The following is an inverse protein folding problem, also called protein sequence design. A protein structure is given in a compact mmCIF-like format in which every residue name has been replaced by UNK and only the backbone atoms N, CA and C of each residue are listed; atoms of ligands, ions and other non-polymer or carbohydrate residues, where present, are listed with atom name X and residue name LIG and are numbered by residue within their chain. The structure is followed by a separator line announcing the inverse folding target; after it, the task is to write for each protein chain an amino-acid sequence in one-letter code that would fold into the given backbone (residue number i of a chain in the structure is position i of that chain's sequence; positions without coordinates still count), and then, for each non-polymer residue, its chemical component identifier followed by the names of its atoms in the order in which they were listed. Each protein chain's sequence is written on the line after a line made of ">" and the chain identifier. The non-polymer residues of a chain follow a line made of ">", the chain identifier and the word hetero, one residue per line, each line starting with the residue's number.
data_IF_884746732489
#
_entry.id   IF_884746732489
#
_cell.length_a   1.000
_cell.length_b   1.000
_cell.length_c   1.000
_cell.angle_alpha   90.00
_cell.angle_beta   90.00
_cell.angle_gamma   90.00
#
_symmetry.space_group_name_H-M   'P 1'
#
loop_
_entity.id
_entity.type
_entity.pdbx_description
1 polymer ?
#
# COMPACT_ATOMS: atom_id res chain seq x y z
N UNK A 1 19.39 -20.01 21.85
CA UNK A 1 18.35 -19.60 22.03
C UNK A 1 17.81 -19.98 20.50
N UNK A 2 17.37 -21.11 20.17
CA UNK A 2 17.31 -21.24 18.58
C UNK A 2 16.41 -21.32 17.86
N UNK A 3 16.66 -20.24 17.14
CA UNK A 3 15.40 -19.16 16.12
C UNK A 3 14.51 -20.42 15.39
N UNK A 4 15.23 -21.46 15.15
CA UNK A 4 14.17 -22.63 14.21
C UNK A 4 12.95 -22.79 14.77
N UNK A 5 12.64 -22.28 15.69
CA UNK A 5 11.71 -23.01 16.67
C UNK A 5 10.00 -21.89 16.07
N UNK A 6 10.52 -20.41 15.59
CA UNK A 6 10.16 -19.90 14.89
C UNK A 6 9.62 -20.18 13.19
N UNK A 7 9.96 -20.93 12.65
CA UNK A 7 9.69 -21.91 11.48
C UNK A 7 9.03 -23.04 11.61
N UNK A 8 8.49 -23.21 10.62
CA UNK A 8 7.71 -24.27 10.19
C UNK A 8 8.61 -25.35 9.74
N UNK A 9 8.04 -26.95 9.80
CA UNK A 9 8.60 -28.05 9.36
C UNK A 9 9.37 -27.92 8.12
N UNK A 10 8.39 -27.54 7.14
CA UNK A 10 8.67 -27.50 5.43
C UNK A 10 9.85 -26.40 5.77
N UNK A 11 9.74 -25.49 6.21
CA UNK A 11 11.10 -24.27 6.29
C UNK A 11 11.82 -24.67 6.85
N UNK A 12 12.04 -25.28 7.58
CA UNK A 12 13.23 -26.09 8.30
C UNK A 12 14.06 -26.79 7.68
N UNK A 13 13.35 -28.01 6.71
CA UNK A 13 13.71 -28.92 5.84
C UNK A 13 14.32 -27.98 5.00
N UNK A 14 13.92 -26.92 4.57
CA UNK A 14 14.30 -25.88 3.51
C UNK A 14 15.80 -25.93 3.55
N UNK A 15 15.79 -25.20 4.68
CA UNK A 15 16.79 -24.35 5.31
C UNK A 15 17.93 -25.11 5.60
N UNK A 16 17.76 -26.64 6.09
CA UNK A 16 18.75 -27.60 6.36
C UNK A 16 19.24 -28.22 5.05
N UNK A 17 18.71 -27.85 3.82
CA UNK A 17 19.24 -27.91 2.45
C UNK A 17 20.26 -27.26 1.83
N UNK A 18 19.99 -26.07 1.97
CA UNK A 18 21.13 -24.65 1.94
C UNK A 18 21.90 -24.70 3.05
N UNK A 19 22.09 -25.40 4.34
CA UNK A 19 23.00 -25.68 5.68
C UNK A 19 24.05 -26.53 4.81
N UNK A 20 23.20 -27.76 4.48
CA UNK A 20 24.51 -28.68 4.21
C UNK A 20 25.29 -28.43 2.43
N UNK A 21 24.44 -27.45 1.80
CA UNK A 21 24.97 -27.07 0.72
C UNK A 21 26.39 -25.98 0.87
N UNK A 22 26.06 -25.21 1.88
CA UNK A 22 26.45 -24.03 2.33
C UNK A 22 27.98 -24.74 2.98
N UNK A 23 27.33 -25.78 3.92
CA UNK A 23 28.58 -26.02 4.96
C UNK A 23 29.77 -27.13 3.70
N UNK A 24 29.43 -27.87 3.10
CA UNK A 24 29.96 -28.69 2.22
C UNK A 24 31.01 -27.75 1.27
N UNK A 25 30.38 -26.39 0.85
CA UNK A 25 31.56 -25.74 -0.45
C UNK A 25 32.08 -24.49 0.63
N UNK A 26 32.37 -24.67 1.70
CA UNK A 26 33.00 -23.51 2.87
C UNK A 26 32.11 -22.14 2.79
N UNK A 27 30.85 -22.04 1.98
CA UNK A 27 29.97 -20.72 1.70
C UNK A 27 29.04 -20.12 3.24
N UNK A 28 29.32 -18.93 3.62
CA UNK A 28 28.67 -18.30 4.57
C UNK A 28 27.17 -18.09 4.43
N UNK A 29 26.71 -18.46 5.42
CA UNK A 29 24.80 -18.28 4.78
C UNK A 29 24.16 -17.74 6.44
N UNK A 30 23.47 -17.07 6.50
CA UNK A 30 23.10 -16.13 7.22
C UNK A 30 21.55 -15.82 7.10
N UNK A 31 20.20 -16.42 8.19
CA UNK A 31 18.95 -16.38 8.11
C UNK A 31 19.30 -14.55 8.56
N UNK A 32 18.74 -13.78 8.20
CA UNK A 32 18.68 -12.01 8.15
C UNK A 32 17.74 -11.28 8.40
N UNK A 33 17.58 -10.29 9.26
CA UNK A 33 17.13 -9.32 8.66
C UNK A 33 15.41 -9.35 9.67
N UNK A 34 14.61 -9.49 8.92
CA UNK A 34 13.06 -9.61 9.80
C UNK A 34 12.84 -10.97 9.98
N UNK A 35 13.29 -12.02 9.43
CA UNK A 35 13.08 -13.10 10.25
C UNK A 35 13.56 -13.74 11.45
N UNK A 36 14.59 -12.75 11.65
CA UNK A 36 15.50 -13.01 12.74
C UNK A 36 15.07 -12.57 14.40
N UNK A 37 14.41 -11.34 14.30
CA UNK A 37 14.09 -10.37 14.76
C UNK A 37 12.16 -10.72 14.61
N UNK A 38 11.80 -11.38 14.03
CA UNK A 38 10.52 -11.69 14.19
C UNK A 38 10.46 -13.10 15.17
N UNK A 39 11.50 -14.20 14.69
CA UNK A 39 12.35 -15.23 15.56
C UNK A 39 12.08 -15.04 17.58
N UNK A 40 12.87 -13.46 17.53
CA UNK A 40 12.77 -13.42 18.79
C UNK A 40 11.92 -12.52 19.45
N UNK A 41 10.75 -12.05 18.72
CA UNK A 41 9.58 -11.21 18.96
C UNK A 41 8.96 -12.80 19.49
N UNK A 42 8.87 -13.82 19.21
CA UNK A 42 7.82 -14.75 19.18
C UNK A 42 7.11 -15.08 18.05
N UNK A 43 6.97 -14.29 17.24
CA UNK A 43 6.09 -14.74 15.94
C UNK A 43 6.82 -15.84 15.00
N UNK A 44 5.90 -16.32 14.14
CA UNK A 44 5.89 -16.90 13.36
C UNK A 44 6.89 -16.52 11.94
N UNK A 45 7.81 -17.06 11.81
CA UNK A 45 8.31 -16.23 10.48
C UNK A 45 7.58 -16.65 9.25
N UNK A 46 7.71 -15.29 8.17
CA UNK A 46 6.91 -15.82 6.94
C UNK A 46 8.02 -15.28 5.91
N UNK A 47 8.12 -14.37 5.87
CA UNK A 47 9.64 -14.07 4.90
C UNK A 47 10.91 -15.08 5.13
N UNK A 48 11.48 -15.68 4.39
CA UNK A 48 12.82 -15.82 4.84
C UNK A 48 13.83 -15.55 4.31
N UNK A 49 14.88 -14.26 4.46
CA UNK A 49 15.43 -14.14 4.05
C UNK A 49 17.14 -14.62 4.17
N UNK A 50 17.76 -15.15 3.27
CA UNK A 50 19.36 -16.01 3.39
C UNK A 50 20.17 -15.19 2.63
N UNK A 51 21.22 -14.35 3.34
CA UNK A 51 22.26 -13.52 3.02
C UNK A 51 23.08 -14.82 2.60
N UNK A 52 24.21 -14.83 1.91
CA UNK A 52 25.31 -15.51 1.37
C UNK A 52 26.80 -14.79 1.17
N UNK A 53 27.96 -15.25 1.28
CA UNK A 53 28.67 -15.17 0.64
C UNK A 53 29.24 -15.26 -0.46
N UNK A 54 28.67 -15.99 -1.28
CA UNK A 54 28.43 -16.12 -2.49
C UNK A 54 27.74 -15.58 -4.02
N UNK A 55 27.57 -16.29 -4.94
CA UNK A 55 26.25 -15.59 -6.35
C UNK A 55 25.49 -16.86 -5.85
N UNK A 56 24.02 -16.52 -5.84
CA UNK A 56 22.98 -17.05 -5.34
C UNK A 56 22.88 -18.17 -6.39
N UNK A 57 23.31 -17.75 -7.27
CA UNK A 57 23.18 -18.97 -8.63
C UNK A 57 24.14 -20.26 -8.23
N UNK A 58 24.78 -19.93 -7.46
CA UNK A 58 26.08 -21.52 -7.29
C UNK A 58 24.66 -22.55 -6.47
N UNK A 59 24.06 -22.02 -5.45
CA UNK A 59 23.16 -22.27 -4.72
C UNK A 59 22.30 -23.12 -5.80
N UNK A 60 21.52 -22.19 -6.55
CA UNK A 60 20.22 -22.67 -6.99
C UNK A 60 20.90 -24.02 -7.97
N UNK A 61 21.56 -23.89 -8.69
CA UNK A 61 22.55 -24.98 -9.02
C UNK A 61 22.47 -26.27 -8.48
N UNK A 62 22.25 -26.43 -7.45
CA UNK A 62 22.71 -27.73 -6.11
C UNK A 62 21.43 -28.03 -5.68
N UNK A 63 20.33 -27.17 -5.83
CA UNK A 63 19.35 -27.05 -4.77
C UNK A 63 17.84 -28.06 -5.44
N UNK A 64 17.97 -29.01 -4.65
CA UNK A 64 16.33 -29.89 -5.51
C UNK A 64 15.18 -29.45 -4.56
N UNK A 65 13.61 -29.86 -5.33
CA UNK A 65 12.73 -29.14 -5.15
C UNK A 65 11.68 -27.67 -5.58
N UNK A 66 12.73 -26.59 -6.15
CA UNK A 66 12.88 -25.60 -6.73
C UNK A 66 11.37 -25.77 -7.40
N UNK A 67 9.99 -24.87 -7.55
CA UNK A 67 9.10 -25.04 -8.49
C UNK A 67 9.37 -24.25 -9.60
N UNK A 68 10.15 -23.01 -9.05
CA UNK A 68 10.16 -22.00 -10.11
C UNK A 68 11.37 -20.92 -9.13
N UNK A 69 12.09 -19.79 -10.09
CA UNK A 69 12.60 -19.08 -9.30
C UNK A 69 12.53 -18.20 -10.43
N UNK A 70 12.81 -16.80 -9.69
CA UNK A 70 13.30 -15.58 -10.42
C UNK A 70 15.08 -14.99 -9.88
N UNK A 71 15.73 -14.68 -11.03
CA UNK A 71 17.12 -13.94 -10.47
C UNK A 71 16.97 -12.68 -11.07
N UNK A 72 17.46 -11.43 -10.24
CA UNK A 72 17.50 -10.49 -10.30
C UNK A 72 19.48 -9.95 -10.40
N UNK A 73 19.74 -9.90 -11.60
CA UNK A 73 21.35 -9.23 -11.75
C UNK A 73 21.23 -7.80 -10.68
N UNK A 74 20.95 -7.36 -11.39
CA UNK A 74 21.06 -6.24 -10.54
C UNK A 74 21.41 -6.19 -8.81
N UNK A 75 20.76 -6.67 -8.37
CA UNK A 75 20.80 -6.84 -6.91
C UNK A 75 21.45 -8.33 -6.48
N UNK A 76 21.61 -9.07 -7.04
CA UNK A 76 22.33 -10.20 -6.91
C UNK A 76 21.62 -11.38 -5.86
N UNK A 77 20.17 -10.89 -6.34
CA UNK A 77 18.91 -11.79 -5.51
C UNK A 77 18.39 -12.53 -6.42
N UNK A 78 17.89 -13.41 -5.41
CA UNK A 78 16.92 -14.83 -6.19
C UNK A 78 15.93 -15.35 -4.87
N UNK A 79 14.97 -15.17 -5.60
CA UNK A 79 13.55 -15.35 -5.26
C UNK A 79 12.98 -17.08 -5.82
N UNK A 80 12.71 -17.82 -4.63
CA UNK A 80 12.85 -19.11 -4.94
C UNK A 80 11.59 -19.83 -4.45
N UNK A 81 10.91 -20.01 -5.18
CA UNK A 81 9.54 -21.11 -4.58
C UNK A 81 9.74 -22.61 -4.71
N UNK A 82 9.36 -22.84 -3.97
CA UNK A 82 9.65 -24.39 -3.51
C UNK A 82 8.02 -25.42 -3.80
N UNK A 83 8.27 -26.47 -3.97
CA UNK A 83 7.35 -27.39 -4.58
C UNK A 83 6.19 -27.48 -3.29
N UNK A 84 6.58 -27.15 -2.23
CA UNK A 84 5.97 -27.44 -0.49
C UNK A 84 5.32 -25.67 -0.02
N UNK A 85 5.45 -25.09 -1.46
CA UNK A 85 4.41 -23.38 -1.25
C UNK A 85 5.73 -22.47 -0.43
N UNK A 86 6.98 -22.95 0.17
CA UNK A 86 7.92 -22.47 1.27
C UNK A 86 8.63 -21.10 -0.04
N UNK A 87 8.57 -20.34 0.37
CA UNK A 87 9.05 -19.03 -0.12
C UNK A 87 10.78 -18.30 0.59
N UNK A 88 11.99 -18.67 0.02
CA UNK A 88 13.05 -18.04 0.14
C UNK A 88 13.62 -17.40 -0.99
N UNK A 89 14.19 -16.14 -0.36
CA UNK A 89 14.69 -14.66 -0.77
C UNK A 89 16.47 -15.40 -0.58
N UNK A 90 17.54 -15.73 -1.56
CA UNK A 90 18.59 -15.72 -1.18
C UNK A 90 19.89 -14.59 -2.07
N UNK A 91 19.80 -13.89 -0.97
CA UNK A 91 20.39 -12.87 -1.16
C UNK A 91 22.38 -12.27 -1.13
N UNK A 92 23.04 -12.21 -2.08
CA UNK A 92 24.29 -12.02 -1.59
C UNK A 92 24.57 -10.49 -0.69
N UNK A 93 24.84 -11.56 -0.11
CA UNK A 93 26.28 -10.31 0.97
C UNK A 93 26.68 -8.68 0.11
N UNK A 94 26.25 -7.57 0.56
CA UNK A 94 26.86 -6.63 -0.44
C UNK A 94 26.95 -5.19 0.67
N UNK A 95 27.26 -4.64 -0.01
CA UNK A 95 27.83 -2.98 1.00
C UNK A 95 26.83 -2.24 0.29
N UNK A 96 26.57 -1.03 0.32
CA UNK A 96 25.88 0.03 -0.58
C UNK A 96 26.73 1.15 -0.67
N UNK A 97 26.69 1.87 -1.57
CA UNK A 97 27.35 3.15 -1.34
C UNK A 97 25.85 4.17 -2.25
N UNK A 98 25.81 5.57 -1.75
CA UNK A 98 24.87 6.36 -1.78
C UNK A 98 25.22 7.39 -2.41
N UNK A 99 25.41 7.89 -4.32
CA UNK A 99 26.47 8.79 -4.96
C UNK A 99 25.58 9.95 -4.11
N UNK A 100 24.70 10.10 -3.78
CA UNK A 100 23.95 11.31 -3.60
C UNK A 100 22.30 11.23 -2.68
N UNK A 101 22.09 11.73 -1.72
CA UNK A 101 21.52 11.73 -1.10
C UNK A 101 19.67 11.26 -1.74
N UNK A 102 19.09 10.51 -1.21
CA UNK A 102 17.85 10.01 -1.99
C UNK A 102 18.08 9.14 -3.18
N UNK A 103 19.28 9.16 -3.65
CA UNK A 103 18.95 8.41 -4.65
C UNK A 103 19.48 6.44 -4.58
N UNK A 104 19.31 5.98 -5.62
CA UNK A 104 19.31 4.26 -5.45
C UNK A 104 21.03 3.86 -5.02
N UNK A 105 21.03 2.98 -4.13
CA UNK A 105 22.56 2.57 -4.11
C UNK A 105 23.00 1.59 -4.97
N UNK A 106 24.23 2.00 -5.24
CA UNK A 106 25.47 1.26 -5.80
C UNK A 106 26.16 0.19 -4.83
N UNK A 107 25.85 -1.23 -5.49
CA UNK A 107 25.42 -2.35 -5.06
C UNK A 107 27.53 -3.15 -5.29
N UNK A 108 27.90 -3.65 -4.21
CA UNK A 108 28.86 -4.18 -4.35
C UNK A 108 29.08 -5.65 -3.52
N UNK A 109 29.50 -6.51 -4.11
CA UNK A 109 29.58 -8.01 -2.83
C UNK A 109 30.36 -7.71 -1.98
N UNK A 110 30.25 -8.06 -0.58
CA UNK A 110 30.56 -8.04 0.61
C UNK A 110 30.29 -8.73 1.51
N UNK A 111 30.72 -8.88 2.78
CA UNK A 111 30.71 -10.00 4.13
C UNK A 111 29.14 -9.22 4.20
N UNK A 112 28.60 -10.06 5.92
CA UNK A 112 27.83 -9.85 6.20
C UNK A 112 27.97 -8.95 7.58
N UNK A 113 29.03 -8.66 7.89
CA UNK A 113 29.17 -7.50 8.80
C UNK A 113 28.95 -6.12 7.81
N UNK A 114 28.96 -5.93 6.54
CA UNK A 114 28.71 -4.58 5.35
C UNK A 114 27.19 -4.26 5.01
N UNK A 115 26.48 -6.08 5.05
CA UNK A 115 25.09 -6.20 4.82
C UNK A 115 24.08 -5.91 5.95
N UNK A 116 25.01 -5.84 7.13
CA UNK A 116 24.30 -5.81 8.05
C UNK A 116 24.23 -3.76 8.46
N UNK A 117 25.23 -3.52 8.20
CA UNK A 117 25.76 -2.07 8.09
C UNK A 117 24.81 -1.30 7.55
N UNK A 118 24.59 -1.87 6.08
CA UNK A 118 23.85 -0.96 5.12
C UNK A 118 22.45 -0.76 5.74
N UNK A 119 21.54 -1.78 6.65
CA UNK A 119 20.53 -1.66 6.88
C UNK A 119 19.98 -0.39 7.95
N UNK A 120 18.77 -0.36 8.06
CA UNK A 120 18.00 0.99 8.13
C UNK A 120 18.04 0.87 10.08
N UNK A 121 17.31 0.16 10.59
CA UNK A 121 17.41 -0.06 12.25
C UNK A 121 18.18 -1.19 12.73
N UNK A 122 18.29 -0.94 13.72
CA UNK A 122 19.57 -2.23 14.60
C UNK A 122 18.53 -3.19 14.79
N UNK A 123 17.14 -3.41 15.34
CA UNK A 123 16.27 -4.51 15.46
C UNK A 123 16.17 -5.40 14.17
N UNK A 124 16.59 -4.91 13.07
CA UNK A 124 16.83 -5.55 11.62
C UNK A 124 17.98 -5.57 11.33
N UNK A 125 18.83 -5.09 11.86
CA UNK A 125 20.37 -5.62 11.68
C UNK A 125 21.02 -7.04 12.24
N UNK A 126 20.47 -7.99 12.43
CA UNK A 126 20.54 -9.01 13.24
C UNK A 126 20.77 -10.33 12.28
N UNK A 127 21.86 -11.01 12.21
CA UNK A 127 22.03 -12.34 11.52
C UNK A 127 22.34 -13.31 12.52
N UNK A 128 21.45 -14.55 11.84
CA UNK A 128 22.07 -15.97 12.29
C UNK A 128 22.51 -16.88 11.50
N UNK A 129 23.89 -16.87 11.87
CA UNK A 129 24.52 -18.06 10.90
C UNK A 129 23.95 -19.69 11.05
N UNK A 130 23.47 -20.02 9.72
CA UNK A 130 22.53 -21.04 9.87
C UNK A 130 23.65 -22.76 9.83
N UNK A 131 25.16 -22.21 9.37
CA UNK A 131 25.83 -23.69 9.44
C UNK A 131 26.18 -23.82 11.18
N UNK A 132 26.81 -22.91 11.83
CA UNK A 132 27.31 -22.66 12.92
C UNK A 132 26.11 -22.34 14.14
N UNK A 133 25.13 -21.88 13.80
CA UNK A 133 24.01 -21.68 15.10
C UNK A 133 24.31 -20.39 15.64
N UNK A 134 25.09 -19.68 15.48
CA UNK A 134 25.17 -18.29 16.15
C UNK A 134 24.91 -17.32 15.93
N UNK A 135 24.29 -16.28 16.53
CA UNK A 135 23.84 -14.93 16.32
C UNK A 135 25.07 -13.99 16.10
N UNK A 136 24.87 -13.27 15.08
CA UNK A 136 25.77 -11.98 15.03
C UNK A 136 24.54 -10.87 15.35
N UNK A 137 25.30 -10.00 16.57
CA UNK A 137 24.07 -8.85 16.70
C UNK A 137 25.15 -7.46 17.31
N UNK A 138 25.87 -6.86 15.97
CA UNK A 138 26.98 -5.93 16.17
C UNK A 138 26.11 -4.18 16.76
N UNK A 139 25.19 -4.73 16.17
CA UNK A 139 24.12 -3.09 17.27
C UNK A 139 23.66 -2.74 17.85
N UNK A 140 23.91 -4.11 18.64
CA UNK A 140 22.81 -4.23 20.02
C UNK A 140 20.73 -4.31 20.05
N UNK A 141 20.81 -4.52 18.31
CA UNK A 141 19.60 -4.90 17.89
C UNK A 141 18.24 -5.80 18.97
N UNK A 142 19.12 -6.67 19.98
CA UNK A 142 18.02 -7.49 20.33
C UNK A 142 17.82 -6.64 21.91
N UNK A 143 18.81 -5.72 22.32
CA UNK A 143 18.30 -5.03 23.37
C UNK A 143 17.14 -3.85 23.04
N UNK A 144 17.78 -3.54 22.03
CA UNK A 144 16.54 -2.76 21.30
C UNK A 144 14.93 -3.41 21.16
N UNK A 145 15.25 -4.59 20.86
CA UNK A 145 13.64 -5.29 20.56
C UNK A 145 13.54 -5.89 22.16
N UNK A 146 13.79 -6.50 22.95
CA UNK A 146 13.89 -6.15 24.46
C UNK A 146 13.05 -5.23 25.00
N UNK A 147 14.03 -3.34 24.87
CA UNK A 147 13.15 -2.43 25.48
C UNK A 147 12.09 -1.93 24.58
N UNK A 148 11.75 -2.28 23.40
CA UNK A 148 10.44 -2.16 22.58
C UNK A 148 11.32 -0.68 21.85
N UNK A 149 12.52 -0.19 21.70
CA UNK A 149 13.49 1.28 21.14
C UNK A 149 13.58 0.50 19.84
N UNK A 150 12.99 1.46 18.68
CA UNK A 150 13.16 1.49 17.36
C UNK A 150 14.96 2.68 17.37
N UNK A 151 15.58 2.16 16.74
CA UNK A 151 16.61 2.73 16.94
C UNK A 151 17.60 2.59 15.19
N UNK A 152 18.09 3.91 14.66
CA UNK A 152 18.31 3.51 13.27
C UNK A 152 20.24 3.26 13.19
N UNK A 153 20.26 3.04 12.14
CA UNK A 153 22.30 2.33 12.70
C UNK A 153 22.57 3.48 11.91
N UNK A 154 22.29 4.58 11.07
CA UNK A 154 23.57 5.46 10.78
C UNK A 154 23.36 6.77 11.09
N UNK A 155 23.89 7.68 11.62
CA UNK A 155 23.25 9.18 12.07
C UNK A 155 22.24 10.05 10.62
N UNK A 156 22.84 9.38 9.38
CA UNK A 156 22.66 10.12 8.80
C UNK A 156 21.53 9.22 7.65
N UNK A 157 20.89 8.34 8.12
CA UNK A 157 20.16 7.54 7.54
C UNK A 157 18.95 7.51 6.45
N UNK A 158 18.04 8.79 7.76
CA UNK A 158 16.72 9.40 6.57
C UNK A 158 17.32 10.36 5.79
N UNK A 159 18.39 10.71 5.52
CA UNK A 159 18.74 11.69 4.29
C UNK A 159 19.05 10.54 3.20
N UNK A 160 19.64 9.78 3.60
CA UNK A 160 20.26 8.78 2.43
C UNK A 160 19.25 8.03 1.70
N UNK A 161 18.16 7.68 2.37
CA UNK A 161 17.11 7.31 2.42
C UNK A 161 15.96 7.35 2.90
N UNK A 162 14.95 8.70 2.32
CA UNK A 162 14.08 9.11 3.08
C UNK A 162 12.50 8.03 3.28
N UNK A 163 12.50 7.02 2.56
CA UNK A 163 11.83 5.84 2.84
C UNK A 163 11.83 5.07 3.88
N UNK A 164 13.07 5.32 5.03
CA UNK A 164 13.28 5.00 6.04
C UNK A 164 12.42 5.44 7.20
N UNK A 165 11.33 6.76 6.94
CA UNK A 165 10.67 7.50 7.55
C UNK A 165 9.30 6.72 7.65
N UNK A 166 8.88 6.63 6.45
CA UNK A 166 8.02 5.54 6.80
C UNK A 166 7.79 4.31 6.74
N UNK A 167 8.94 3.27 6.72
CA UNK A 167 9.25 2.48 7.69
C UNK A 167 9.44 1.86 9.25
N UNK A 168 10.03 3.67 9.46
CA UNK A 168 10.34 3.73 11.16
C UNK A 168 8.76 3.80 11.50
N UNK A 169 7.60 4.27 11.31
CA UNK A 169 6.51 4.73 11.36
C UNK A 169 5.94 2.86 11.42
N UNK A 170 6.06 2.53 9.97
CA UNK A 170 5.65 0.86 10.14
C UNK A 170 5.98 -0.02 11.02
N UNK A 171 6.99 0.51 11.28
CA UNK A 171 8.07 -0.81 12.70
C UNK A 171 7.49 -0.56 13.84
N UNK A 172 7.50 1.28 14.46
CA UNK A 172 7.08 1.44 15.83
C UNK A 172 5.67 1.15 15.81
N UNK A 173 4.32 0.81 15.20
CA UNK A 173 3.40 0.81 15.25
C UNK A 173 2.97 -0.50 15.37
N UNK A 174 4.18 -1.80 14.27
CA UNK A 174 3.53 -2.85 14.00
C UNK A 174 4.24 -4.02 15.38
N UNK A 175 5.34 -3.22 15.81
CA UNK A 175 5.78 -3.94 16.70
C UNK A 175 5.63 -3.07 18.26
N UNK A 176 5.29 -2.12 18.51
CA UNK A 176 5.10 -0.91 19.93
C UNK A 176 6.06 -0.49 20.12
N UNK A 177 7.26 -0.44 19.19
CA UNK A 177 8.63 0.20 19.55
C UNK A 177 8.41 1.38 19.91
N UNK A 178 9.04 2.22 20.43
CA UNK A 178 9.33 3.86 20.97
C UNK A 178 10.68 4.40 19.82
N UNK A 179 10.13 5.45 19.01
CA UNK A 179 10.44 6.17 18.31
C UNK A 179 11.21 6.91 18.79
N UNK A 180 12.89 6.68 19.29
CA UNK A 180 13.71 7.59 19.64
C UNK A 180 14.27 9.28 18.51
N UNK A 181 14.00 8.83 17.84
CA UNK A 181 14.47 9.72 16.47
C UNK A 181 13.30 11.07 16.18
N UNK A 182 12.27 10.94 17.21
CA UNK A 182 11.05 11.95 16.42
C UNK A 182 11.47 13.25 16.02
N UNK A 183 12.35 13.63 16.79
CA UNK A 183 12.40 15.08 16.62
C UNK A 183 13.45 15.64 15.47
N UNK A 184 14.35 14.53 15.13
CA UNK A 184 15.19 14.53 14.30
C UNK A 184 14.44 14.34 12.84
N UNK A 185 13.44 13.18 12.90
CA UNK A 185 12.76 12.70 11.40
C UNK A 185 11.63 14.36 11.04
N UNK A 186 11.41 15.08 12.01
CA UNK A 186 10.19 15.94 12.10
C UNK A 186 11.01 16.91 11.49
N UNK A 187 12.06 17.45 11.87
CA UNK A 187 13.16 18.30 11.39
C UNK A 187 13.71 17.72 10.15
N UNK A 188 14.08 17.02 9.55
CA UNK A 188 14.28 15.94 8.26
C UNK A 188 13.48 16.55 7.27
N UNK A 189 11.79 16.18 7.58
CA UNK A 189 10.66 16.46 7.06
C UNK A 189 10.70 17.59 6.61
N UNK A 190 10.64 19.18 7.46
CA UNK A 190 10.48 20.10 7.33
C UNK A 190 11.34 20.73 6.37
N UNK A 191 13.14 20.00 6.70
CA UNK A 191 13.92 20.39 5.74
C UNK A 191 13.63 20.08 4.09
N UNK A 192 12.39 19.37 4.03
CA UNK A 192 11.85 18.89 2.81
C UNK A 192 12.64 17.56 1.85
N UNK A 193 13.07 16.68 2.75
CA UNK A 193 13.55 15.26 2.53
C UNK A 193 13.14 14.29 1.43
N UNK A 194 11.83 14.10 1.25
CA UNK A 194 10.90 13.94 0.52
C UNK A 194 10.94 14.68 -0.95
N UNK A 195 11.42 15.76 -1.04
CA UNK A 195 11.84 16.14 -2.52
C UNK A 195 13.28 15.08 -2.76
N UNK A 196 13.76 14.69 -1.98
CA UNK A 196 15.13 14.13 -2.84
C UNK A 196 14.48 12.42 -3.58
N UNK A 197 13.06 12.31 -3.04
CA UNK A 197 12.73 10.55 -3.98
C UNK A 197 11.50 11.13 -4.85
N UNK A 198 11.59 10.09 -5.87
CA UNK A 198 10.82 10.29 -6.76
C UNK A 198 9.03 9.85 -5.88
N UNK A 199 7.99 10.63 -6.54
CA UNK A 199 6.66 9.85 -5.78
C UNK A 199 5.61 8.45 -5.43
N UNK A 200 6.42 7.94 -6.73
CA UNK A 200 6.65 6.88 -6.29
C UNK A 200 6.69 5.46 -5.58
N UNK A 201 8.33 6.20 -4.92
CA UNK A 201 8.57 5.60 -3.31
C UNK A 201 7.86 5.70 -2.62
N UNK A 202 7.17 7.04 -2.37
CA UNK A 202 6.73 7.43 -1.23
C UNK A 202 5.68 7.11 -1.18
N UNK A 203 4.60 6.71 -2.62
CA UNK A 203 3.24 5.91 -2.73
C UNK A 203 3.47 4.61 -2.14
N UNK A 204 4.33 4.69 -2.60
CA UNK A 204 5.02 2.75 -2.21
C UNK A 204 4.96 2.46 -0.43
N UNK A 205 5.43 3.52 -0.13
CA UNK A 205 5.93 3.29 1.20
C UNK A 205 4.73 3.52 2.02
N UNK A 206 3.61 4.68 1.66
CA UNK A 206 1.96 4.95 1.87
C UNK A 206 1.48 3.65 1.87
N UNK A 207 1.42 3.04 0.67
CA UNK A 207 0.86 1.94 0.81
C UNK A 207 1.13 1.02 1.23
N UNK A 208 2.25 0.39 2.07
CA UNK A 208 2.31 -0.32 2.76
C UNK A 208 2.22 -0.47 3.90
N UNK A 209 1.84 1.11 4.40
CA UNK A 209 1.30 1.50 5.92
C UNK A 209 -0.03 1.20 6.05
N UNK A 210 -0.96 1.07 4.47
CA UNK A 210 -2.10 1.27 4.45
C UNK A 210 -2.83 -0.39 4.46
N UNK A 211 -1.72 -1.51 4.15
CA UNK A 211 -1.71 -2.33 4.18
C UNK A 211 -1.74 -3.32 5.59
N UNK A 212 -1.16 -2.40 6.67
CA UNK A 212 -0.76 -2.82 7.49
C UNK A 212 -2.32 -2.83 8.74
N UNK A 213 -2.25 -4.03 9.49
CA UNK A 213 -3.65 -4.22 10.54
C UNK A 213 -4.30 -2.75 10.65
N UNK A 214 -2.70 -2.50 11.93
CA UNK A 214 -3.15 -1.30 12.23
C UNK A 214 -3.10 0.34 11.24
N UNK A 215 -3.34 0.47 10.19
CA UNK A 215 -3.23 1.37 9.09
C UNK A 215 -3.56 2.51 9.85
N UNK A 216 -4.69 3.04 10.10
CA UNK A 216 -4.75 4.31 10.69
C UNK A 216 -3.82 4.78 12.08
N UNK A 217 -3.70 4.37 12.91
CA UNK A 217 -2.71 4.37 13.50
C UNK A 217 -1.02 4.34 13.26
N UNK A 218 -0.96 3.91 11.71
CA UNK A 218 0.46 4.66 11.12
C UNK A 218 -0.24 6.06 10.63
N UNK A 219 -1.04 5.84 10.03
CA UNK A 219 -1.22 7.45 9.10
C UNK A 219 -1.74 8.76 10.39
N UNK A 220 -1.94 8.14 11.32
CA UNK A 220 -2.23 9.04 12.35
C UNK A 220 -0.30 9.72 13.09
N UNK A 221 0.28 8.51 12.81
CA UNK A 221 1.72 9.02 13.24
C UNK A 221 2.39 9.39 12.45
N UNK A 222 2.06 9.30 11.18
CA UNK A 222 2.68 10.29 10.08
C UNK A 222 2.55 11.89 10.22
N UNK A 223 0.95 11.89 10.86
CA UNK A 223 0.56 13.33 10.64
C UNK A 223 1.39 13.85 12.06
N UNK A 224 1.52 13.11 13.27
CA UNK A 224 2.46 13.52 14.73
C UNK A 224 3.57 13.79 14.44
N UNK A 225 4.18 13.34 12.75
CA UNK A 225 5.67 13.56 12.45
C UNK A 225 6.07 14.27 11.14
N UNK A 226 4.63 15.08 11.40
CA UNK A 226 4.41 16.34 9.88
C UNK A 226 4.66 16.02 8.68
N UNK A 227 4.64 14.52 8.23
CA UNK A 227 4.66 14.25 7.14
C UNK A 227 3.78 14.63 5.91
N UNK A 228 2.47 14.79 6.59
CA UNK A 228 1.28 15.40 6.31
C UNK A 228 0.34 15.38 7.10
N UNK A 229 -0.57 16.35 6.90
CA UNK A 229 -1.98 16.92 7.81
C UNK A 229 -3.04 15.93 7.16
N UNK A 230 -3.55 15.24 8.61
CA UNK A 230 -4.53 14.51 8.46
C UNK A 230 -6.13 15.17 9.88
N UNK A 231 -6.99 14.67 9.03
CA UNK A 231 -8.02 15.17 10.03
C UNK A 231 -8.31 13.72 10.13
N UNK A 232 -8.62 13.54 11.60
CA UNK A 232 -8.69 12.24 12.81
C UNK A 232 -10.36 11.78 12.51
N UNK A 233 -11.30 12.77 12.67
CA UNK A 233 -12.91 12.40 12.43
C UNK A 233 -12.66 11.84 11.09
N UNK A 234 -12.59 12.25 9.85
CA UNK A 234 -12.23 12.08 8.94
C UNK A 234 -11.70 10.45 8.35
N UNK A 235 -10.67 10.18 8.86
CA UNK A 235 -9.65 9.06 9.04
C UNK A 235 -10.80 7.69 9.48
N UNK A 236 -10.92 8.53 10.72
CA UNK A 236 -11.78 7.02 11.56
C UNK A 236 -13.25 6.79 10.81
N UNK A 237 -13.91 7.70 10.24
CA UNK A 237 -15.64 7.71 9.52
C UNK A 237 -15.60 6.20 9.11
N UNK A 238 -16.80 6.19 9.54
CA UNK A 238 -17.80 4.48 9.07
C UNK A 238 -17.18 2.91 9.87
N UNK A 239 -17.98 2.37 10.36
CA UNK A 239 -17.71 1.13 10.89
C UNK A 239 -17.16 -0.04 9.71
N UNK A 240 -16.90 0.11 8.58
CA UNK A 240 -17.09 -0.53 7.61
C UNK A 240 -15.54 -0.64 7.37
N UNK A 241 -14.96 -1.87 7.62
CA UNK A 241 -13.72 -2.33 7.89
C UNK A 241 -13.69 -3.00 6.15
N UNK A 242 -12.70 -1.97 5.63
CA UNK A 242 -12.24 -1.97 4.65
C UNK A 242 -11.12 -2.98 3.72
N UNK A 243 -11.00 -4.13 3.88
CA UNK A 243 -9.96 -5.25 3.62
C UNK A 243 -9.28 -4.55 2.88
N UNK A 244 -9.80 -3.79 1.53
CA UNK A 244 -9.21 -3.48 0.34
C UNK A 244 -7.94 -2.17 0.66
N UNK A 245 -6.63 -2.93 0.24
CA UNK A 245 -5.98 -1.06 0.34
C UNK A 245 -6.15 -0.21 -0.04
N UNK A 246 -6.86 -0.23 -1.50
CA UNK A 246 -6.76 1.14 -2.41
C UNK A 246 -8.04 1.87 -1.58
N UNK A 247 -8.93 1.53 -1.00
CA UNK A 247 -10.28 1.92 -0.31
C UNK A 247 -9.49 2.58 0.97
N UNK A 248 -8.23 2.05 1.48
CA UNK A 248 -7.60 2.72 2.86
C UNK A 248 -7.28 3.92 2.85
N UNK A 249 -6.45 3.95 1.08
CA UNK A 249 -6.10 5.01 0.16
C UNK A 249 -6.90 6.26 0.25
N UNK A 250 -8.26 5.46 -0.62
CA UNK A 250 -9.38 6.71 -0.63
C UNK A 250 -9.77 7.31 0.30
N UNK A 251 -9.25 6.82 1.51
CA UNK A 251 -9.79 7.63 2.93
C UNK A 251 -8.92 8.20 3.60
N UNK A 252 -7.62 7.40 3.51
CA UNK A 252 -6.25 8.56 3.61
C UNK A 252 -6.64 9.56 2.62
N UNK A 253 -6.47 9.98 1.73
CA UNK A 253 -7.24 10.54 0.57
C UNK A 253 -8.50 11.46 1.01
N UNK A 254 -9.22 11.30 1.65
CA UNK A 254 -10.24 12.11 1.83
C UNK A 254 -10.30 12.94 3.20
N UNK A 255 -9.52 12.32 4.24
CA UNK A 255 -8.95 12.81 5.61
C UNK A 255 -7.56 13.46 5.21
N UNK A 256 -7.04 13.73 4.39
CA UNK A 256 -6.02 14.74 3.76
C UNK A 256 -6.54 16.30 4.29
N UNK A 257 -5.47 17.04 4.74
CA UNK A 257 -5.91 18.59 4.76
C UNK A 257 -5.11 18.89 3.77
N UNK A 258 -3.89 18.41 3.86
CA UNK A 258 -2.83 19.03 2.63
C UNK A 258 -2.90 18.95 0.99
N UNK A 259 -2.78 19.89 0.48
CA UNK A 259 -2.99 19.52 -1.39
C UNK A 259 -1.63 19.33 -2.17
N UNK A 260 -0.65 19.08 -1.38
CA UNK A 260 0.56 18.61 -1.47
C UNK A 260 0.62 16.82 -1.94
N UNK A 261 0.07 16.24 -0.62
CA UNK A 261 0.25 14.67 -0.21
C UNK A 261 -0.73 13.96 -1.53
N UNK A 262 -2.10 14.73 -1.44
CA UNK A 262 -3.07 14.56 -2.23
C UNK A 262 -2.58 14.47 -4.21
N UNK A 263 -1.53 14.96 -4.27
CA UNK A 263 -1.17 15.31 -5.72
C UNK A 263 -0.27 14.62 -5.69
N UNK A 264 0.84 13.90 -4.80
CA UNK A 264 1.66 13.09 -4.92
C UNK A 264 0.59 11.81 -4.79
N UNK A 265 -0.38 11.51 -4.06
CA UNK A 265 -0.78 10.16 -4.55
C UNK A 265 -1.86 10.03 -6.29
N UNK A 266 -2.27 11.19 -6.66
CA UNK A 266 -2.82 11.38 -7.76
C UNK A 266 -1.60 10.77 -9.34
N UNK A 267 -0.55 11.17 -9.00
CA UNK A 267 0.51 11.51 -10.02
C UNK A 267 1.73 10.20 -9.48
N UNK A 268 1.51 9.34 -9.67
CA UNK A 268 2.31 7.70 -9.35
C UNK A 268 2.19 6.74 -10.57
N UNK A 269 2.63 5.75 -10.39
CA UNK A 269 2.39 4.69 -11.47
C UNK A 269 2.09 3.36 -10.12
N UNK A 270 2.14 3.44 -8.91
CA UNK A 270 1.88 2.55 -8.01
C UNK A 270 0.25 2.15 -8.02
N UNK A 271 -0.59 3.37 -7.82
CA UNK A 271 -2.01 3.01 -7.49
C UNK A 271 -2.83 2.77 -8.74
N UNK A 272 -3.74 1.93 -8.36
CA UNK A 272 -4.57 1.30 -9.93
C UNK A 272 -5.24 2.35 -10.40
N UNK A 273 -4.92 2.56 -11.45
CA UNK A 273 -5.63 3.06 -12.49
C UNK A 273 -6.84 4.31 -12.19
N UNK A 274 -8.16 3.41 -11.78
CA UNK A 274 -9.17 4.11 -11.65
C UNK A 274 -9.03 4.89 -10.21
N UNK A 275 -8.20 4.33 -9.53
CA UNK A 275 -8.15 4.69 -8.01
C UNK A 275 -7.47 6.55 -8.42
N UNK A 276 -6.39 6.54 -9.32
CA UNK A 276 -5.96 7.62 -9.54
C UNK A 276 -6.66 8.53 -10.18
N UNK A 277 -7.35 8.41 -11.19
CA UNK A 277 -8.13 8.69 -12.03
C UNK A 277 -9.19 9.91 -10.83
N UNK A 278 -9.78 8.98 -10.36
CA UNK A 278 -10.79 9.27 -8.56
C UNK A 278 -10.10 10.56 -7.96
N UNK A 279 -8.59 10.11 -7.56
CA UNK A 279 -7.94 10.82 -6.75
C UNK A 279 -7.40 12.47 -7.29
N UNK A 280 -6.92 12.46 -8.75
CA UNK A 280 -6.81 13.53 -9.28
C UNK A 280 -8.22 14.09 -10.05
N UNK A 281 -9.10 13.97 -10.38
CA UNK A 281 -10.31 14.39 -10.17
C UNK A 281 -10.97 15.40 -9.14
N UNK A 282 -10.88 14.46 -7.79
CA UNK A 282 -11.24 15.41 -6.77
C UNK A 282 -10.61 16.22 -6.44
N UNK A 283 -9.33 15.86 -6.17
CA UNK A 283 -8.43 17.07 -5.61
C UNK A 283 -8.78 18.30 -6.36
N UNK A 284 -8.89 18.29 -7.66
CA UNK A 284 -9.54 19.36 -8.26
C UNK A 284 -10.98 20.09 -8.09
N UNK A 285 -11.49 19.35 -8.54
CA UNK A 285 -12.95 19.16 -8.49
C UNK A 285 -14.05 18.98 -7.33
N UNK A 286 -13.54 18.38 -6.50
CA UNK A 286 -14.40 18.37 -4.83
C UNK A 286 -15.33 19.20 -4.95
N UNK A 287 -15.20 20.33 -4.41
CA UNK A 287 -16.34 21.44 -4.47
C UNK A 287 -17.30 22.01 -5.02
N UNK A 288 -16.76 21.74 -6.39
CA UNK A 288 -17.75 22.03 -7.14
C UNK A 288 -19.11 20.44 -7.50
N UNK A 289 -18.00 19.44 -7.57
CA UNK A 289 -19.03 18.10 -7.62
C UNK A 289 -19.89 18.16 -7.10
N UNK A 290 -19.42 18.41 -5.28
CA UNK A 290 -20.07 18.36 -4.03
C UNK A 290 -21.14 19.47 -4.49
N UNK A 291 -21.14 20.54 -4.44
CA UNK A 291 -22.47 21.71 -4.79
C UNK A 291 -23.17 21.14 -6.43
N UNK A 292 -22.91 20.87 -7.56
CA UNK A 292 -23.84 20.24 -7.95
C UNK A 292 -24.94 19.23 -8.11
N UNK A 293 -24.09 18.14 -6.76
CA UNK A 293 -24.67 16.73 -6.24
C UNK A 293 -25.84 17.83 -5.34
N UNK A 294 -25.68 18.70 -4.32
CA UNK A 294 -26.87 18.94 -3.75
C UNK A 294 -27.40 19.79 -4.20
N UNK A 295 -27.28 20.97 -5.52
CA UNK A 295 -27.83 21.58 -5.77
C UNK A 295 -28.62 20.81 -7.01
N UNK A 296 -29.10 19.75 -7.50
CA UNK A 296 -30.09 18.79 -8.41
C UNK A 296 -30.75 18.45 -8.00
N UNK A 297 -31.99 19.07 -8.25
CA UNK A 297 -33.38 18.77 -8.02
C UNK A 297 -34.27 17.99 -8.61
N UNK A 298 -33.91 16.82 -9.51
CA UNK A 298 -34.86 15.96 -9.51
C UNK A 298 -32.92 14.67 -9.97
N UNK A 299 -33.87 13.40 -10.45
CA UNK A 299 -33.04 11.87 -10.34
C UNK A 299 -32.34 12.25 -11.80
N UNK A 300 -32.43 12.81 -12.56
CA UNK A 300 -32.13 13.01 -13.95
C UNK A 300 -30.71 14.03 -14.14
N UNK A 301 -30.97 15.43 -13.48
CA UNK A 301 -29.80 15.70 -12.67
C UNK A 301 -28.62 15.35 -12.47
N UNK A 302 -29.25 14.36 -10.97
CA UNK A 302 -28.08 13.73 -10.24
C UNK A 302 -27.75 12.63 -11.20
N UNK A 303 -28.89 11.75 -11.78
CA UNK A 303 -27.84 10.64 -12.67
C UNK A 303 -27.26 11.57 -13.64
N UNK A 304 -27.33 12.74 -14.71
CA UNK A 304 -26.18 13.21 -15.45
C UNK A 304 -24.63 13.54 -14.36
N UNK A 305 -24.74 13.88 -13.45
CA UNK A 305 -23.47 14.47 -12.40
C UNK A 305 -22.74 13.23 -12.37
N UNK A 306 -23.35 12.12 -11.82
CA UNK A 306 -22.61 10.98 -11.90
C UNK A 306 -22.44 9.83 -12.12
N UNK A 307 -22.64 10.16 -13.45
CA UNK A 307 -22.75 8.60 -14.34
C UNK A 307 -21.39 8.30 -15.12
N UNK A 308 -20.70 9.53 -14.87
CA UNK A 308 -18.86 9.29 -15.73
C UNK A 308 -18.54 8.97 -14.22
N UNK A 309 -18.77 8.98 -12.96
CA UNK A 309 -17.88 8.90 -11.24
C UNK A 309 -17.80 7.46 -11.55
N UNK A 310 -16.61 7.24 -11.45
CA UNK A 310 -16.09 5.65 -10.84
C UNK A 310 -16.41 5.22 -9.34
N UNK A 311 -16.30 3.76 -9.13
CA UNK A 311 -16.88 3.54 -7.81
C UNK A 311 -16.13 4.09 -6.81
N UNK A 312 -15.04 4.67 -6.76
CA UNK A 312 -13.80 5.09 -5.87
C UNK A 312 -14.08 6.56 -5.80
N UNK A 313 -15.14 7.46 -6.94
CA UNK A 313 -15.52 8.18 -6.68
C UNK A 313 -16.35 8.51 -6.13
N UNK A 314 -17.80 7.21 -6.12
CA UNK A 314 -18.84 7.38 -5.49
C UNK A 314 -18.30 7.38 -4.15
N UNK A 315 -17.67 6.26 -4.07
CA UNK A 315 -17.43 6.12 -2.74
C UNK A 315 -17.13 7.06 -1.72
N UNK A 316 -16.37 7.70 -2.22
CA UNK A 316 -15.74 9.19 -1.76
C UNK A 316 -16.63 10.20 -1.69
N UNK A 317 -17.56 10.62 -2.53
CA UNK A 317 -18.98 11.32 -2.15
C UNK A 317 -19.36 10.82 -0.82
N UNK A 318 -19.97 9.47 -0.83
CA UNK A 318 -20.96 9.23 -0.07
C UNK A 318 -20.12 9.24 1.61
N UNK A 319 -19.13 9.55 1.81
CA UNK A 319 -18.73 9.92 3.49
C UNK A 319 -18.44 11.31 3.46
N UNK A 320 -19.30 12.22 2.60
CA UNK A 320 -19.93 13.38 3.40
C UNK A 320 -22.06 13.27 3.22
N UNK A 321 -21.64 13.56 4.43
CA UNK A 321 -22.82 13.24 5.07
C UNK A 321 -23.99 13.80 4.59
N UNK A 322 -23.61 15.12 3.79
CA UNK A 322 -24.82 15.80 3.22
C UNK A 322 -25.38 15.12 1.69
N UNK A 323 -24.07 14.76 1.33
CA UNK A 323 -24.36 14.08 -0.29
C UNK A 323 -24.78 12.47 0.07
N UNK A 324 -24.87 11.60 0.65
CA UNK A 324 -24.96 10.31 1.51
C UNK A 324 -26.00 10.10 0.78
N UNK A 325 -27.17 10.63 0.80
CA UNK A 325 -28.89 10.01 0.50
C UNK A 325 -28.43 10.15 -0.98
N UNK A 326 -28.31 11.48 -1.69
CA UNK A 326 -28.42 11.29 -3.22
C UNK A 326 -27.35 10.45 -3.83
N UNK A 327 -26.11 10.12 -3.05
CA UNK A 327 -25.02 9.25 -3.35
C UNK A 327 -25.98 7.77 -3.63
N UNK A 328 -26.70 7.15 -2.13
CA UNK A 328 -27.24 6.08 -2.70
C UNK A 328 -28.44 5.99 -3.17
N UNK A 329 -29.09 6.50 -3.62
CA UNK A 329 -29.94 7.15 -4.07
C UNK A 329 -29.85 6.24 -5.91
N UNK A 330 -28.61 7.48 -6.46
CA UNK A 330 -27.66 6.99 -7.88
C UNK A 330 -26.87 5.62 -7.54
N UNK A 331 -26.63 5.02 -6.35
CA UNK A 331 -26.25 3.89 -6.58
C UNK A 331 -27.01 2.79 -6.70
N UNK A 332 -28.03 2.61 -6.11
CA UNK A 332 -29.20 1.85 -5.97
C UNK A 332 -30.12 1.92 -7.16
N UNK A 333 -30.65 2.95 -7.19
CA UNK A 333 -31.85 3.34 -8.16
C UNK A 333 -31.49 3.39 -9.68
N UNK A 334 -30.16 3.94 -9.96
CA UNK A 334 -29.71 4.89 -11.27
C UNK A 334 -28.26 3.90 -11.75
N UNK A 335 -27.84 3.69 -10.85
CA UNK A 335 -26.36 3.27 -11.56
C UNK A 335 -26.81 2.32 -13.02
N UNK A 336 -27.12 1.16 -12.78
CA UNK A 336 -27.58 0.08 -13.67
C UNK A 336 -28.65 0.29 -14.38
N UNK A 337 -29.06 2.03 -14.50
CA UNK A 337 -30.46 2.31 -15.51
C UNK A 337 -29.78 2.29 -17.15
N UNK A 338 -30.74 1.76 -17.69
CA UNK A 338 -30.49 1.11 -19.03
C UNK A 338 -31.76 1.79 -19.85
N UNK A 339 -31.79 2.77 -20.74
CA UNK A 339 -32.97 3.60 -21.37
C UNK A 339 -34.09 2.85 -22.15
N UNK A 340 -35.39 2.81 -22.05
CA UNK A 340 -36.40 1.73 -22.77
C UNK A 340 -36.65 2.08 -24.23
N UNK A 341 -35.62 2.89 -25.02
CA UNK A 341 -35.70 3.64 -25.89
C UNK A 341 -34.19 3.47 -26.68
N UNK A 342 -34.11 2.96 -27.83
CA UNK A 342 -32.56 2.75 -28.24
C UNK A 342 -32.53 3.69 -29.71
N UNK A 343 -31.92 4.28 -30.16
CA UNK A 343 -31.69 5.39 -31.30
C UNK A 343 -31.81 4.81 -32.74
N UNK A 344 -31.63 3.21 -32.71
CA UNK A 344 -31.93 2.43 -33.79
C UNK A 344 -33.07 2.86 -34.06
N UNK A 345 -34.45 2.38 -33.13
CA UNK A 345 -35.87 2.06 -32.58
C UNK A 345 -35.84 3.85 -33.02
N UNK A 346 -35.77 4.76 -32.59
CA UNK A 346 -35.95 6.33 -33.25
C UNK A 346 -35.71 6.59 -34.43
N UNK A 347 -34.51 5.76 -35.35
CA UNK A 347 -34.69 5.80 -36.58
C UNK A 347 -35.58 5.29 -37.45
N UNK A 348 -35.80 4.22 -37.13
CA UNK A 348 -37.13 3.14 -37.48
C UNK A 348 -37.94 3.76 -37.77
N UNK A 349 -38.92 4.67 -36.59
CA UNK A 349 -39.78 5.52 -36.62
C UNK A 349 -39.78 6.97 -37.59
N UNK A 350 -38.60 7.22 -38.25
CA UNK A 350 -38.40 8.21 -39.30
C UNK A 350 -37.70 9.49 -38.83
N UNK A 351 -36.80 9.21 -37.40
CA UNK A 351 -35.89 10.62 -37.17
C UNK A 351 -34.81 9.88 -37.66
N UNK A 352 -34.12 11.11 -38.62
CA UNK A 352 -33.05 10.71 -39.26
C UNK A 352 -31.95 11.25 -38.59
N UNK A 353 -31.90 12.34 -37.89
CA UNK A 353 -31.11 13.85 -37.75
C UNK A 353 -30.73 13.52 -36.11
N UNK A 354 -29.30 12.98 -35.77
CA UNK A 354 -28.73 12.78 -35.01
C UNK A 354 -28.71 13.56 -33.56
N UNK A 355 -28.93 14.82 -33.90
CA UNK A 355 -28.96 15.99 -33.02
C UNK A 355 -30.68 16.04 -32.04
N UNK A 356 -31.69 15.31 -33.43
CA UNK A 356 -33.37 15.43 -32.52
C UNK A 356 -33.39 13.80 -32.09
N UNK A 357 -32.75 12.72 -32.28
CA UNK A 357 -32.26 11.72 -31.97
C UNK A 357 -32.39 11.61 -30.40
N UNK A 358 -31.26 12.30 -30.46
CA UNK A 358 -30.49 12.44 -29.22
C UNK A 358 -31.14 13.66 -28.20
N UNK A 359 -31.78 14.42 -28.62
CA UNK A 359 -32.68 15.01 -27.06
C UNK A 359 -34.06 14.41 -27.53
N UNK A 360 -34.64 13.59 -28.38
CA UNK A 360 -35.89 12.56 -27.82
C UNK A 360 -35.40 11.28 -26.95
N UNK A 361 -34.07 10.77 -27.07
CA UNK A 361 -33.23 10.18 -25.86
C UNK A 361 -32.90 10.69 -24.08
N UNK A 362 -32.79 12.31 -24.48
CA UNK A 362 -32.59 12.74 -22.88
C UNK A 362 -33.18 13.00 -22.40
N UNK A 363 -34.92 13.67 -23.29
CA UNK A 363 -36.18 13.56 -22.76
C UNK A 363 -37.24 12.30 -21.79
N UNK A 364 -37.05 11.20 -22.74
CA UNK A 364 -37.18 10.12 -22.03
C UNK A 364 -36.28 9.55 -21.43
N UNK A 365 -35.34 9.39 -21.13
CA UNK A 365 -34.21 9.29 -19.96
C UNK A 365 -34.64 9.96 -18.55
N UNK A 366 -34.88 11.35 -18.68
CA UNK A 366 -35.61 12.31 -17.93
C UNK A 366 -36.92 11.98 -16.81
N UNK A 367 -37.82 11.56 -18.17
CA UNK A 367 -39.23 11.14 -17.61
C UNK A 367 -38.72 9.26 -17.12
N UNK A 368 -38.13 8.52 -17.46
CA UNK A 368 -37.52 7.34 -16.91
C UNK A 368 -36.94 7.65 -15.45
N UNK A 369 -35.99 8.48 -15.08
CA UNK A 369 -35.55 8.59 -14.11
C UNK A 369 -35.99 8.93 -13.17
N UNK A 370 -36.91 10.16 -13.38
CA UNK A 370 -37.82 10.90 -12.71
C UNK A 370 -39.24 10.24 -12.27
N UNK A 371 -39.55 9.71 -13.15
CA UNK A 371 -41.26 8.60 -12.69
C UNK A 371 -40.91 7.21 -12.09
N UNK A 372 -39.42 6.94 -12.27
CA UNK A 372 -39.03 5.33 -11.63
C UNK A 372 -39.75 4.66 -12.20
N UNK A 373 -40.48 4.24 -13.13
CA UNK A 373 -41.48 3.39 -13.74
C UNK A 373 -41.25 2.03 -13.40
N UNK A 374 -39.31 2.03 -13.90
CA UNK A 374 -38.52 0.63 -13.95
C UNK A 374 -38.76 -0.11 -13.02
N UNK A 375 -38.57 0.68 -11.82
CA UNK A 375 -38.24 0.00 -10.79
C UNK A 375 -39.05 -0.38 -9.79
N UNK A 376 -40.79 -0.77 -9.91
CA UNK A 376 -41.56 -1.45 -9.61
C UNK A 376 -41.42 -1.23 -7.45
N UNK A 377 -42.45 -2.24 -6.77
CA UNK A 377 -42.90 -1.90 -5.77
C UNK A 377 -41.19 -2.07 -4.69
N UNK A 378 -40.07 -1.65 -4.97
CA UNK A 378 -39.25 -2.25 -4.67
C UNK A 378 -39.00 -0.45 -3.87
N UNK A 379 -38.82 0.48 -4.73
CA UNK A 379 -38.90 1.63 -4.76
C UNK A 379 -39.64 2.90 -3.04
N UNK A 380 -41.23 2.16 -3.33
CA UNK A 380 -42.40 2.70 -1.83
C UNK A 380 -41.63 2.27 -0.66
N UNK A 381 -41.04 1.16 -0.52
CA UNK A 381 -41.15 0.84 0.58
C UNK A 381 -39.14 1.38 1.48
N UNK A 382 -38.85 1.89 0.69
CA UNK A 382 -37.45 2.07 1.54
C UNK A 382 -37.24 3.57 1.61
N UNK A 383 -37.86 4.64 0.51
CA UNK A 383 -37.60 5.80 0.30
C UNK A 383 -38.54 7.11 0.41
N UNK A 384 -39.54 6.59 1.46
CA UNK A 384 -41.07 7.47 2.16
C UNK A 384 -39.82 7.78 3.36
N UNK A 385 -38.43 8.09 3.80
CA UNK A 385 -37.82 8.77 4.75
C UNK A 385 -37.61 9.84 4.91
N UNK A 386 -38.00 10.35 2.95
CA UNK A 386 -37.94 11.76 3.04
C UNK A 386 -39.49 12.92 3.26
N UNK A 387 -39.97 12.15 3.63
CA UNK A 387 -41.36 12.83 4.17
C UNK A 387 -41.89 12.60 5.16
N UNK A 388 -41.19 13.77 6.63
CA UNK A 388 -41.16 13.55 7.78
C UNK A 388 -40.08 14.54 8.00
#
# INVERSE_FOLDING_TARGET
>A
MNILKAFTIEQIQIINLIKAICKSNGIKAYIVGGAVRDAFLGNKVKDIDICIDKNPNFIIGKLNGIKCFQYYDKFQTASLLFQNEVNIDLIRCRKEYYARDGELPIIDPSNIYNDLRRRDFTANALAYDIVTGSLIDIYGGLEDIKNKSLQKIHLNSYREDPTRIFRAVKYAVRYGFDLKDKDEIINCVNEGVFNLISNDRIVKEIYHLCEEKMWIKNILMCGNLKIFNVNREKLEIGNENYNNTDKRILRLFYALEDKKCAHILGENSVLDSKLKVSIKNFTENYQKIASLILNAMDNYELYKILKGINDYGLILLKWNDKLKYKIYNYVHNMYHYKSSLNGKFISSIGIQNGKAIGEVLNYMTKIELNSMIKYGKKYLVKNLGEII
#
